data_IF_105195534921
#
_entry.id   IF_105195534921
#
_cell.length_a   1.000
_cell.length_b   1.000
_cell.length_c   1.000
_cell.angle_alpha   90.00
_cell.angle_beta   90.00
_cell.angle_gamma   90.00
#
_symmetry.space_group_name_H-M   'P 1'
#
loop_
_entity.id
_entity.type
_entity.pdbx_description
1 polymer ?
#
# COMPACT_ATOMS: atom_id res chain seq x y z
N UNK A 1 -12.38 -27.87 -42.22
CA UNK A 1 -11.17 -26.73 -41.94
C UNK A 1 -10.40 -26.91 -40.52
N UNK A 2 -9.08 -27.00 -40.46
CA UNK A 2 -8.73 -26.46 -39.00
C UNK A 2 -8.89 -25.17 -38.75
N UNK A 3 -9.36 -25.27 -37.42
CA UNK A 3 -9.45 -23.58 -37.63
C UNK A 3 -7.99 -23.40 -36.07
N UNK A 4 -7.58 -22.56 -35.96
CA UNK A 4 -6.38 -21.91 -35.46
C UNK A 4 -7.09 -20.85 -34.28
N UNK A 5 -6.98 -20.34 -33.02
CA UNK A 5 -7.25 -19.51 -32.06
C UNK A 5 -6.01 -19.13 -31.69
N UNK A 6 -5.82 -17.49 -31.76
CA UNK A 6 -4.81 -16.98 -31.36
C UNK A 6 -5.07 -16.42 -30.03
N UNK A 7 -4.86 -16.26 -28.73
CA UNK A 7 -4.97 -15.55 -27.20
C UNK A 7 -4.08 -14.82 -27.38
N UNK A 8 -4.20 -13.40 -26.88
CA UNK A 8 -3.29 -12.48 -26.82
C UNK A 8 -3.87 -12.14 -24.98
N UNK A 9 -2.54 -11.89 -24.03
CA UNK A 9 -2.67 -11.11 -23.14
C UNK A 9 -3.13 -10.00 -23.61
N UNK A 10 -3.66 -9.24 -22.38
CA UNK A 10 -4.38 -7.80 -22.91
C UNK A 10 -3.76 -6.75 -21.83
N UNK A 11 -2.80 -7.05 -20.86
CA UNK A 11 -2.27 -6.07 -19.99
C UNK A 11 -0.54 -6.49 -20.22
N UNK A 12 -0.07 -5.09 -20.51
CA UNK A 12 1.00 -5.05 -21.16
C UNK A 12 1.69 -5.38 -22.85
N UNK A 13 0.67 -5.77 -23.37
CA UNK A 13 0.81 -5.92 -24.49
C UNK A 13 -0.24 -5.54 -25.46
N UNK A 14 -1.40 -5.28 -24.77
CA UNK A 14 -2.70 -4.41 -25.82
C UNK A 14 -2.57 -3.03 -25.03
N UNK A 15 -2.56 -3.11 -23.55
CA UNK A 15 -2.72 -2.07 -22.62
C UNK A 15 -1.58 -1.66 -22.33
N UNK A 16 -1.21 -0.56 -21.78
CA UNK A 16 0.30 -0.17 -20.91
C UNK A 16 -0.62 -0.21 -19.41
N UNK A 17 0.56 -0.63 -19.08
CA UNK A 17 0.23 -0.96 -17.38
C UNK A 17 0.18 0.52 -16.60
N UNK A 18 0.54 2.09 -17.14
CA UNK A 18 1.00 2.99 -16.59
C UNK A 18 0.20 3.56 -15.49
N UNK A 19 -1.60 2.99 -15.96
CA UNK A 19 -2.73 3.47 -15.38
C UNK A 19 -2.82 2.42 -14.05
N UNK A 20 -2.50 1.20 -14.23
CA UNK A 20 -2.38 0.69 -13.29
C UNK A 20 -1.41 0.91 -11.84
N UNK A 21 0.08 1.47 -12.62
CA UNK A 21 0.99 1.96 -12.00
C UNK A 21 0.82 3.32 -10.85
N UNK A 22 0.17 3.86 -11.74
CA UNK A 22 -0.26 5.28 -11.01
C UNK A 22 -1.18 5.24 -10.08
N UNK A 23 -2.53 4.35 -10.23
CA UNK A 23 -3.30 3.70 -9.22
C UNK A 23 -2.69 3.27 -7.98
N UNK A 24 -2.16 2.03 -7.91
CA UNK A 24 -1.20 1.56 -7.11
C UNK A 24 -0.49 2.73 -6.15
N UNK A 25 0.27 3.21 -6.72
CA UNK A 25 1.31 4.31 -5.99
C UNK A 25 0.08 5.57 -5.47
N UNK A 26 -0.86 5.76 -6.13
CA UNK A 26 -1.40 6.71 -5.43
C UNK A 26 -2.64 6.15 -4.38
N UNK A 27 -2.88 5.06 -4.29
CA UNK A 27 -3.32 4.34 -3.29
C UNK A 27 -2.38 4.32 -1.77
N UNK A 28 -0.78 3.65 -2.05
CA UNK A 28 -0.11 4.56 -1.24
C UNK A 28 0.05 5.27 -0.56
N UNK A 29 0.27 6.52 -1.80
CA UNK A 29 0.29 7.82 -1.10
C UNK A 29 -1.01 8.25 -0.43
N UNK A 30 -2.32 8.41 -0.70
CA UNK A 30 -3.62 8.00 0.31
C UNK A 30 -3.22 7.70 1.28
N UNK A 31 -3.35 6.48 2.14
CA UNK A 31 -2.95 5.54 3.05
C UNK A 31 -1.82 6.06 3.63
N UNK A 32 -0.96 6.87 3.33
CA UNK A 32 0.13 7.40 3.83
C UNK A 32 -0.02 9.02 4.56
N UNK A 33 -0.86 9.83 3.86
CA UNK A 33 -0.47 10.93 3.45
C UNK A 33 -2.66 11.81 3.95
N UNK A 34 -3.60 11.09 3.13
CA UNK A 34 -4.66 11.66 3.80
C UNK A 34 -5.26 11.39 4.81
N UNK A 35 -5.61 12.36 5.46
CA UNK A 35 -6.14 12.97 7.30
C UNK A 35 -7.17 11.61 7.62
N UNK A 36 -7.45 11.36 6.41
CA UNK A 36 -8.85 9.69 6.85
C UNK A 36 -8.35 8.72 7.27
N UNK A 37 -6.61 8.38 6.81
CA UNK A 37 -5.84 7.42 7.13
C UNK A 37 -4.63 7.92 8.06
N UNK A 38 -3.80 7.05 7.75
CA UNK A 38 -2.19 7.81 8.82
C UNK A 38 -2.35 9.21 8.87
N UNK A 39 -2.54 10.42 7.76
CA UNK A 39 -2.65 11.57 7.95
C UNK A 39 -1.01 12.25 8.47
N UNK A 40 -0.11 11.51 7.41
CA UNK A 40 1.52 12.10 7.72
C UNK A 40 1.88 13.39 6.87
N UNK A 41 2.73 13.62 7.49
CA UNK A 41 3.13 15.15 6.49
C UNK A 41 4.25 14.33 5.69
N UNK A 42 4.00 14.42 4.30
CA UNK A 42 4.41 14.64 2.84
C UNK A 42 5.86 15.02 3.45
N UNK A 43 7.09 14.48 2.25
CA UNK A 43 8.37 14.76 2.76
C UNK A 43 8.99 14.61 1.40
N UNK A 44 9.88 15.61 1.04
CA UNK A 44 10.24 16.56 -0.51
C UNK A 44 9.77 16.59 -1.20
N UNK A 45 9.39 15.86 -2.56
CA UNK A 45 8.74 16.32 -3.71
C UNK A 45 7.45 16.07 -3.92
N UNK A 46 6.88 15.04 -2.39
CA UNK A 46 5.36 14.84 -2.36
C UNK A 46 4.64 15.69 -1.98
N UNK A 47 3.67 15.28 -2.81
CA UNK A 47 2.70 17.04 -3.27
C UNK A 47 1.79 16.53 -1.35
N UNK A 48 1.46 17.56 -0.86
CA UNK A 48 0.54 17.24 0.27
C UNK A 48 -1.06 16.78 -0.32
N UNK A 49 -1.67 15.57 0.73
CA UNK A 49 -2.68 14.86 -0.06
C UNK A 49 -4.24 16.14 -0.75
N UNK A 50 -4.65 15.77 -1.54
CA UNK A 50 -5.50 16.55 -2.26
C UNK A 50 -6.15 15.18 -3.31
N UNK A 51 -7.45 15.24 -3.67
CA UNK A 51 -8.28 14.69 -4.43
C UNK A 51 -8.11 14.73 -6.34
N UNK A 52 -7.58 16.26 -6.36
CA UNK A 52 -7.37 16.44 -7.52
C UNK A 52 -6.02 16.89 -7.77
N UNK A 53 -5.41 15.68 -8.40
CA UNK A 53 -4.11 15.91 -9.23
C UNK A 53 -4.13 16.10 -10.75
N UNK A 54 -2.94 16.84 -10.73
CA UNK A 54 -1.99 16.89 -12.30
C UNK A 54 -1.39 16.01 -12.35
N UNK A 55 -0.97 15.37 -13.83
CA UNK A 55 -0.30 14.68 -14.31
C UNK A 55 0.91 14.76 -13.80
N UNK A 56 1.60 15.73 -14.16
CA UNK A 56 2.86 16.03 -13.40
C UNK A 56 3.41 15.39 -11.89
N UNK A 57 2.00 15.49 -11.07
CA UNK A 57 2.13 15.18 -9.36
C UNK A 57 2.05 13.52 -9.73
N UNK A 58 1.16 12.79 -10.63
CA UNK A 58 1.17 11.79 -10.52
C UNK A 58 2.13 10.69 -10.74
N UNK A 59 3.14 11.66 -11.36
CA UNK A 59 4.20 10.99 -12.06
C UNK A 59 5.23 11.22 -11.17
N UNK A 60 5.28 12.60 -10.01
CA UNK A 60 6.12 12.58 -9.02
C UNK A 60 5.78 11.29 -7.85
N UNK A 61 4.93 11.39 -7.99
CA UNK A 61 3.74 10.20 -6.52
C UNK A 61 4.30 9.08 -7.04
N UNK A 62 4.37 8.26 -8.26
CA UNK A 62 5.16 7.45 -8.67
C UNK A 62 6.20 6.63 -8.36
N UNK A 63 6.89 7.86 -9.62
CA UNK A 63 8.48 8.30 -8.93
C UNK A 63 9.27 7.52 -7.59
N UNK A 64 8.19 8.41 -6.44
CA UNK A 64 8.83 8.29 -5.22
C UNK A 64 8.47 7.40 -4.61
N UNK A 65 7.04 6.94 -4.64
CA UNK A 65 6.37 5.23 -4.00
C UNK A 65 7.39 4.19 -4.86
N UNK A 66 7.40 4.16 -5.88
CA UNK A 66 7.67 3.01 -6.05
C UNK A 66 9.16 3.33 -6.94
N UNK A 67 10.08 4.33 -6.35
CA UNK A 67 11.94 4.30 -6.52
C UNK A 67 11.90 4.35 -8.03
N UNK A 68 11.35 5.19 -9.09
CA UNK A 68 11.52 5.09 -10.54
C UNK A 68 11.60 3.88 -11.28
N UNK A 69 10.07 2.61 -10.25
CA UNK A 69 9.55 1.80 -11.03
C UNK A 69 10.60 0.55 -10.34
N UNK A 70 11.28 0.21 -9.63
CA UNK A 70 12.28 -0.57 -8.74
C UNK A 70 11.42 -1.32 -8.19
N UNK A 71 10.76 -0.92 -7.10
CA UNK A 71 9.65 -1.55 -6.29
C UNK A 71 9.03 -2.64 -7.00
N UNK A 72 8.35 -2.06 -8.11
CA UNK A 72 7.45 -2.83 -8.94
C UNK A 72 7.86 -3.95 -10.04
N UNK A 73 9.14 -3.91 -10.23
CA UNK A 73 10.17 -4.56 -11.10
C UNK A 73 10.66 -5.66 -9.85
N UNK A 74 11.17 -5.24 -8.69
CA UNK A 74 10.92 -5.94 -7.52
C UNK A 74 9.98 -7.12 -7.41
N UNK A 75 8.71 -6.56 -7.13
CA UNK A 75 7.32 -6.90 -6.48
C UNK A 75 6.91 -8.41 -7.44
N UNK A 76 7.34 -7.45 -8.51
CA UNK A 76 6.53 -8.60 -10.01
C UNK A 76 7.53 -9.52 -10.20
N UNK A 77 9.31 -9.41 -10.00
CA UNK A 77 9.82 -10.54 -9.75
C UNK A 77 9.40 -11.98 -8.80
N UNK A 78 9.54 -11.30 -7.89
CA UNK A 78 8.93 -12.11 -6.78
C UNK A 78 7.25 -12.76 -6.81
N UNK A 79 7.28 -12.40 -8.38
CA UNK A 79 5.70 -13.55 -8.65
C UNK A 79 4.27 -12.69 -8.29
N UNK A 80 4.53 -12.23 -7.95
CA UNK A 80 3.12 -10.77 -7.60
C UNK A 80 2.68 -10.08 -8.96
N UNK A 81 2.10 -10.37 -9.35
CA UNK A 81 1.28 -9.72 -10.74
C UNK A 81 0.37 -8.59 -10.81
N UNK A 82 -0.71 -8.77 -9.57
CA UNK A 82 -1.74 -8.36 -8.86
C UNK A 82 -1.21 -6.51 -8.69
N UNK A 83 -2.01 -5.80 -9.13
CA UNK A 83 -1.55 -4.05 -9.26
C UNK A 83 -2.05 -3.52 -7.61
N UNK A 84 -3.57 -4.18 -7.19
CA UNK A 84 -3.23 -3.65 -5.74
C UNK A 84 -2.90 -5.05 -4.53
N UNK A 85 -2.71 -5.83 -4.92
CA UNK A 85 -1.28 -6.60 -4.14
C UNK A 85 0.10 -5.76 -4.24
N UNK A 86 0.54 -5.40 -5.47
CA UNK A 86 1.72 -4.42 -5.16
C UNK A 86 1.59 -3.14 -4.01
N UNK A 87 0.60 -2.58 -4.22
CA UNK A 87 -0.09 -1.71 -3.73
C UNK A 87 0.09 -1.75 -2.02
N UNK A 88 -0.53 -3.02 -1.58
CA UNK A 88 -0.79 -3.67 -0.19
C UNK A 88 0.80 -3.86 0.14
N UNK A 89 1.28 -4.77 -0.63
CA UNK A 89 2.71 -4.88 0.05
C UNK A 89 3.90 -3.90 0.14
N UNK A 90 3.55 -2.69 -0.74
CA UNK A 90 4.03 -1.67 -0.49
C UNK A 90 3.51 -1.02 0.75
N UNK A 91 2.85 -0.56 0.76
CA UNK A 91 2.00 -0.29 2.04
C UNK A 91 2.76 -0.73 3.14
N UNK A 92 1.98 -1.64 3.13
CA UNK A 92 1.92 -2.79 4.36
C UNK A 92 3.34 -2.94 4.79
N UNK A 93 4.65 -3.27 3.62
CA UNK A 93 6.05 -2.73 4.57
C UNK A 93 6.56 -1.37 5.09
N UNK A 94 5.64 -0.17 4.52
CA UNK A 94 5.92 1.32 5.26
C UNK A 94 5.43 1.05 6.75
N UNK A 95 4.28 0.50 6.40
CA UNK A 95 2.96 0.14 7.95
C UNK A 95 4.43 -0.83 8.84
N UNK A 96 4.83 -1.47 8.75
CA UNK A 96 5.84 -2.49 9.59
C UNK A 96 6.91 -1.21 9.86
N UNK A 97 7.71 -0.47 8.84
CA UNK A 97 8.49 0.45 9.49
C UNK A 97 7.97 1.57 10.33
N UNK A 98 7.02 1.87 10.79
CA UNK A 98 5.87 2.75 11.69
C UNK A 98 5.97 2.04 12.74
N UNK A 99 5.31 0.85 12.85
CA UNK A 99 5.01 0.14 13.48
C UNK A 99 6.13 -0.36 14.35
N UNK A 100 7.51 -0.81 13.78
CA UNK A 100 8.91 -0.72 14.36
C UNK A 100 9.42 0.69 15.23
N UNK A 101 9.11 1.86 14.38
CA UNK A 101 9.13 2.64 14.84
C UNK A 101 8.79 3.18 16.43
N UNK A 102 7.37 2.70 16.52
CA UNK A 102 6.50 2.98 17.65
C UNK A 102 6.83 2.19 19.01
N UNK A 103 7.34 0.98 18.43
CA UNK A 103 7.88 -0.50 19.57
C UNK A 103 9.46 0.29 20.28
N UNK A 104 9.72 0.77 19.21
CA UNK A 104 11.01 1.92 19.90
C UNK A 104 10.65 2.31 21.15
N UNK A 105 9.57 3.59 21.32
CA UNK A 105 9.11 4.16 21.77
C UNK A 105 7.96 3.48 22.94
N UNK A 106 8.67 2.18 22.92
CA UNK A 106 7.47 1.80 23.95
C UNK A 106 6.11 1.61 23.66
N UNK A 107 5.65 1.76 22.76
CA UNK A 107 4.11 1.58 22.38
C UNK A 107 4.18 0.12 22.24
N UNK A 108 3.23 -0.77 22.68
CA UNK A 108 3.31 -2.29 22.29
C UNK A 108 2.11 -2.16 21.92
N UNK A 109 1.63 -3.64 21.15
CA UNK A 109 0.50 -3.84 20.18
C UNK A 109 -0.83 -3.87 20.49
N UNK A 110 -1.37 -3.62 21.40
CA UNK A 110 -2.92 -3.18 21.68
C UNK A 110 -3.29 -1.59 21.24
N UNK A 111 -1.83 -0.57 20.53
CA UNK A 111 -2.27 0.49 20.67
C UNK A 111 -2.49 1.06 19.05
N UNK A 112 -3.36 -0.22 18.31
CA UNK A 112 -4.05 0.08 16.91
C UNK A 112 -4.61 -0.66 16.63
N UNK A 113 -5.46 -1.25 17.75
CA UNK A 113 -7.17 -1.55 17.41
C UNK A 113 -7.93 -1.47 18.70
N UNK A 114 -8.85 -0.53 17.94
CA UNK A 114 -9.98 -0.17 18.63
C UNK A 114 -10.54 -1.45 20.08
N UNK A 115 -11.54 -1.16 20.76
CA UNK A 115 -12.02 -2.17 21.66
C UNK A 115 -12.68 -3.31 21.06
N UNK A 116 -12.84 -3.12 19.70
CA UNK A 116 -13.70 -3.98 18.80
C UNK A 116 -12.53 -5.11 17.92
N UNK A 117 -11.44 -5.22 18.43
CA UNK A 117 -10.37 -5.91 17.83
C UNK A 117 -10.26 -6.58 16.11
N UNK A 118 -11.22 -5.87 15.57
CA UNK A 118 -10.77 -6.63 13.70
C UNK A 118 -10.41 -5.71 13.32
N UNK A 119 -10.69 -4.34 13.07
CA UNK A 119 -9.71 -3.81 11.89
C UNK A 119 -8.77 -2.91 12.51
N UNK A 120 -7.54 -2.25 11.83
CA UNK A 120 -6.76 -1.40 12.21
C UNK A 120 -7.15 -0.09 11.78
N UNK A 121 -7.09 0.74 12.88
CA UNK A 121 -7.73 1.72 13.19
C UNK A 121 -6.67 2.88 12.16
N UNK A 122 -6.68 3.20 11.15
CA UNK A 122 -4.96 3.79 10.72
C UNK A 122 -5.26 5.55 10.93
N UNK A 123 -6.36 6.03 11.16
CA UNK A 123 -6.56 7.73 11.71
C UNK A 123 -6.25 7.43 13.12
N UNK A 124 -6.49 6.37 14.19
CA UNK A 124 -5.84 6.54 15.57
C UNK A 124 -4.19 6.14 15.22
N UNK A 125 -3.78 4.97 14.13
CA UNK A 125 -2.41 4.75 14.45
C UNK A 125 -1.77 6.11 14.34
N UNK A 126 -1.83 6.82 12.80
CA UNK A 126 -1.46 8.48 12.75
C UNK A 126 -1.63 8.89 13.31
N UNK A 127 -2.67 9.52 14.43
CA UNK A 127 -2.57 10.29 15.49
C UNK A 127 -1.37 9.90 16.85
N UNK A 128 -1.24 8.77 16.51
CA UNK A 128 -0.35 8.20 17.36
C UNK A 128 0.86 8.15 17.36
N UNK A 129 1.09 7.85 15.58
CA UNK A 129 2.70 8.08 15.41
C UNK A 129 3.08 9.92 15.40
N UNK A 130 2.20 10.87 15.60
CA UNK A 130 2.44 12.03 15.72
C UNK A 130 2.89 12.50 17.03
N UNK A 131 2.04 11.81 17.59
CA UNK A 131 2.07 12.22 19.44
C UNK A 131 3.46 11.66 19.85
N UNK A 132 4.09 10.29 19.53
CA UNK A 132 5.22 9.62 19.31
C UNK A 132 6.21 9.86 19.07
N UNK A 133 6.68 10.23 18.31
CA UNK A 133 7.96 10.19 16.88
C UNK A 133 7.94 11.91 16.45
N UNK A 134 8.59 12.46 17.83
CA UNK A 134 8.65 13.97 17.57
C UNK A 134 9.42 14.52 16.25
N UNK A 135 9.30 15.07 15.52
CA UNK A 135 9.54 15.68 14.06
C UNK A 135 8.83 14.50 13.18
N UNK A 136 7.98 13.92 13.23
CA UNK A 136 7.16 12.98 12.21
C UNK A 136 8.05 11.76 11.89
N UNK A 137 7.35 10.86 11.89
CA UNK A 137 7.46 9.49 10.81
C UNK A 137 7.49 10.03 9.25
N UNK A 138 8.77 9.10 8.70
CA UNK A 138 8.38 9.77 7.43
C UNK A 138 9.14 8.27 6.52
N UNK A 139 8.04 7.77 5.35
CA UNK A 139 8.15 6.70 4.65
C UNK A 139 9.64 6.42 4.29
N UNK A 140 10.22 5.17 4.45
CA UNK A 140 11.38 4.86 3.39
C UNK A 140 10.90 3.92 1.84
N UNK A 141 10.97 4.28 1.55
CA UNK A 141 10.30 3.32 -0.04
C UNK A 141 11.19 2.72 -0.92
N UNK A 142 12.52 2.68 -0.37
CA UNK A 142 13.68 2.32 -1.04
C UNK A 142 13.92 0.91 0.10
N UNK A 143 13.74 1.21 1.24
CA UNK A 143 14.06 0.69 2.57
C UNK A 143 13.01 -1.41 1.76
N UNK A 144 12.17 -1.46 0.93
CA UNK A 144 11.85 -2.23 0.71
C UNK A 144 12.78 -3.13 -0.04
N UNK A 145 13.29 -2.75 -1.27
CA UNK A 145 14.81 -3.29 -1.92
C UNK A 145 15.96 -3.38 -1.55
N UNK A 146 16.07 -3.29 0.04
CA UNK A 146 17.04 -3.84 0.79
C UNK A 146 16.95 -4.45 1.70
N UNK A 147 16.03 -4.54 2.44
CA UNK A 147 15.59 -5.56 3.55
C UNK A 147 14.58 -6.33 3.17
N UNK A 148 14.17 -7.05 1.99
CA UNK A 148 13.23 -8.00 1.61
C UNK A 148 14.48 -8.95 0.67
N UNK A 149 15.57 -9.13 1.61
CA UNK A 149 15.94 -10.54 0.86
C UNK A 149 15.79 -12.12 1.37
N UNK A 150 14.73 -12.26 1.37
CA UNK A 150 14.21 -13.64 1.35
C UNK A 150 13.78 -14.38 0.03
N UNK A 151 14.01 -15.64 -0.33
CA UNK A 151 13.07 -16.23 -1.37
C UNK A 151 12.11 -16.54 -1.25
N UNK A 152 10.91 -15.77 -0.43
CA UNK A 152 9.05 -15.63 -0.32
C UNK A 152 9.20 -15.03 -2.08
N UNK A 153 7.79 -16.02 -2.13
CA UNK A 153 7.37 -15.54 -3.79
C UNK A 153 5.27 -15.23 -3.16
N UNK A 154 5.08 -14.74 -3.98
CA UNK A 154 3.80 -14.64 -4.01
C UNK A 154 3.07 -14.12 -2.54
N UNK A 155 2.23 -14.97 -2.45
CA UNK A 155 1.43 -14.54 -1.10
C UNK A 155 2.26 -15.11 0.11
N UNK A 156 3.40 -15.53 0.06
CA UNK A 156 4.45 -15.48 1.13
C UNK A 156 5.02 -14.38 1.27
N UNK A 157 5.16 -13.71 0.57
CA UNK A 157 5.56 -11.84 1.35
C UNK A 157 4.71 -11.20 2.20
N UNK A 158 3.35 -11.36 1.88
CA UNK A 158 2.71 -10.61 2.62
C UNK A 158 2.70 -11.63 4.39
N UNK A 159 3.07 -12.90 4.38
CA UNK A 159 3.05 -13.73 5.94
C UNK A 159 4.47 -12.88 6.24
N UNK A 160 5.82 -12.75 5.21
CA UNK A 160 7.05 -12.26 5.53
C UNK A 160 6.77 -10.74 6.32
N UNK A 161 5.86 -9.65 5.83
CA UNK A 161 5.38 -8.72 5.88
C UNK A 161 4.94 -8.73 7.79
N UNK A 162 4.25 -9.55 7.88
CA UNK A 162 3.70 -10.09 9.65
C UNK A 162 5.46 -10.63 10.08
N UNK A 163 6.19 -11.59 9.56
CA UNK A 163 7.19 -11.99 10.34
C UNK A 163 7.82 -10.89 10.89
N UNK A 164 7.70 -9.39 10.38
CA UNK A 164 8.91 -8.45 10.38
C UNK A 164 8.61 -7.49 11.46
N UNK A 165 7.27 -7.63 12.04
CA UNK A 165 6.47 -7.22 12.83
C UNK A 165 7.41 -7.42 14.48
N UNK A 166 7.42 -6.21 15.47
CA UNK A 166 7.97 -6.30 16.61
C UNK A 166 7.21 -7.69 17.25
N UNK A 167 7.88 -8.36 18.29
CA UNK A 167 6.83 -9.47 18.80
C UNK A 167 5.79 -9.76 19.68
N UNK A 168 5.57 -8.36 20.16
CA UNK A 168 4.33 -7.86 20.55
C UNK A 168 3.24 -7.08 19.94
N UNK A 169 3.39 -7.23 18.31
CA UNK A 169 2.61 -7.01 17.10
C UNK A 169 2.54 -8.34 16.30
N UNK A 170 2.79 -9.48 16.37
CA UNK A 170 3.19 -10.34 15.30
C UNK A 170 1.54 -11.38 15.23
N UNK A 171 1.29 -11.88 16.38
CA UNK A 171 -0.14 -12.38 16.77
C UNK A 171 -1.32 -11.87 16.05
N UNK A 172 -1.31 -10.03 15.91
CA UNK A 172 -2.38 -9.40 14.77
C UNK A 172 -1.58 -9.26 13.85
N UNK A 173 -0.50 -9.17 13.66
CA UNK A 173 0.14 -9.32 12.02
C UNK A 173 -0.12 -9.69 10.81
N UNK A 174 0.00 -11.01 11.62
CA UNK A 174 -0.32 -12.31 10.42
C UNK A 174 -1.90 -12.21 10.39
N UNK A 175 -2.90 -11.60 10.70
CA UNK A 175 -4.49 -11.40 10.28
C UNK A 175 -4.68 -10.45 9.74
N UNK A 176 -3.90 -9.06 10.11
CA UNK A 176 -3.87 -7.74 9.39
C UNK A 176 -3.03 -8.29 7.76
N UNK A 177 -1.65 -8.57 7.51
CA UNK A 177 -1.63 -8.82 6.70
C UNK A 177 -1.54 -9.68 5.67
N UNK A 178 -2.60 -10.74 5.69
CA UNK A 178 -3.27 -11.24 5.04
C UNK A 178 -3.89 -11.22 4.05
N UNK A 179 -4.10 -11.85 2.99
CA UNK A 179 -4.93 -11.23 1.55
C UNK A 179 -6.33 -11.84 2.46
N UNK A 180 -6.82 -10.81 1.68
CA UNK A 180 -8.61 -10.88 1.83
C UNK A 180 -8.77 -10.06 3.32
N UNK A 181 -7.63 -9.67 4.22
CA UNK A 181 -7.94 -8.96 5.62
C UNK A 181 -8.47 -7.64 5.34
N UNK A 182 -9.52 -6.96 6.14
CA UNK A 182 -9.81 -5.80 6.42
C UNK A 182 -8.75 -4.49 5.72
N UNK A 183 -7.19 -4.79 6.15
CA UNK A 183 -6.34 -3.60 5.22
C UNK A 183 -6.08 -4.35 3.71
N UNK A 184 -6.43 -5.60 3.53
CA UNK A 184 -6.39 -5.84 2.18
C UNK A 184 -7.54 -4.99 1.43
N UNK A 185 -8.81 -5.17 2.01
CA UNK A 185 -9.51 -4.52 0.74
C UNK A 185 -9.82 -3.21 0.93
N UNK A 186 -9.38 -2.48 2.20
CA UNK A 186 -9.07 -1.16 2.46
C UNK A 186 -8.31 -0.91 0.99
N UNK A 187 -7.11 -1.08 0.95
CA UNK A 187 -6.26 -1.15 -0.32
C UNK A 187 -6.25 -1.17 -1.30
N UNK A 188 -7.14 -2.41 -2.08
CA UNK A 188 -7.92 -2.37 -2.72
C UNK A 188 -8.99 -1.67 -3.55
N UNK A 189 -9.60 -1.42 -2.46
CA UNK A 189 -10.92 -0.32 -2.82
C UNK A 189 -10.33 0.97 -3.25
N UNK A 190 -9.21 1.54 -2.64
CA UNK A 190 -8.69 2.73 -2.77
C UNK A 190 -8.07 2.62 -3.65
N UNK A 191 -7.46 1.51 -4.47
CA UNK A 191 -6.95 1.41 -5.62
C UNK A 191 -7.56 1.68 -7.13
N UNK A 192 -9.01 0.95 -6.67
CA UNK A 192 -10.24 0.85 -7.52
C UNK A 192 -10.71 2.36 -7.50
N UNK A 193 -10.61 3.04 -6.81
CA UNK A 193 -11.59 4.51 -6.43
C UNK A 193 -10.25 5.25 -7.92
N UNK A 194 -8.67 5.04 -7.65
CA UNK A 194 -8.15 5.86 -8.18
C UNK A 194 -8.02 5.41 -9.71
N UNK A 195 -8.20 4.21 -9.95
CA UNK A 195 -8.04 3.57 -11.31
C UNK A 195 -9.42 3.74 -12.28
N UNK A 196 -10.35 3.17 -11.19
CA UNK A 196 -11.77 3.88 -12.23
C UNK A 196 -12.48 5.03 -12.24
N UNK A 197 -11.86 6.14 -11.00
CA UNK A 197 -12.40 7.57 -11.16
C UNK A 197 -13.80 7.67 -10.50
N UNK A 198 -14.07 8.90 -10.04
CA UNK A 198 -15.06 8.35 -9.45
C UNK A 198 -16.69 8.34 -9.69
N UNK A 199 -16.58 8.75 -11.35
CA UNK A 199 -18.53 8.67 -12.26
C UNK A 199 -17.95 6.55 -11.88
N UNK A 200 -17.35 5.59 -12.58
CA UNK A 200 -17.00 4.91 -12.77
C UNK A 200 -17.17 3.83 -11.39
N UNK A 201 -16.67 4.31 -10.70
CA UNK A 201 -16.42 3.81 -9.47
C UNK A 201 -17.99 3.92 -8.67
N UNK A 202 -18.65 5.07 -9.12
CA UNK A 202 -20.02 4.77 -8.36
C UNK A 202 -21.18 3.68 -9.05
N UNK A 203 -20.81 3.57 -10.86
CA UNK A 203 -21.26 2.70 -11.06
C UNK A 203 -21.18 1.70 -10.97
N UNK A 204 -20.32 1.22 -10.71
CA UNK A 204 -19.92 -0.12 -10.46
C UNK A 204 -19.92 -1.17 -9.65
N UNK A 205 -19.57 0.00 -7.97
CA UNK A 205 -19.59 -0.54 -7.10
C UNK A 205 -20.74 0.16 -6.15
N UNK A 206 -21.83 0.91 -6.76
CA UNK A 206 -23.15 1.54 -6.47
C UNK A 206 -22.96 2.61 -4.96
N UNK A 207 -21.37 3.02 -4.52
CA UNK A 207 -21.13 2.94 -3.48
C UNK A 207 -20.31 4.62 -3.98
N UNK A 208 -20.52 5.77 -3.05
CA UNK A 208 -19.51 6.74 -3.61
C UNK A 208 -18.08 6.49 -3.09
N UNK A 209 -17.08 6.94 -3.43
CA UNK A 209 -15.20 6.80 -3.41
C UNK A 209 -15.28 7.25 -1.50
#
# INVERSE_FOLDING_TARGET
MRRSKIIFDMDGVITGEECYWNAASLAVWELLFSPLYLGLEPAGELPRFKTALTPAEIASIRKTVFQEDKVIAFVKGHGVNSNWDLAFLTFGYQLVLLLKALAEKGLKGTAWSNEAGDAMDLEYLGALSRRALPGGWRPSFDAILSSWAGEARGAELARELASRLPGGYRKCGEQIFAYFSPLWEKVRDIFQEWYLGEEKYREFYCRKP
#
